data_IF_562825024779
#
_entry.id   IF_562825024779
#
_cell.length_a   1.000
_cell.length_b   1.000
_cell.length_c   1.000
_cell.angle_alpha   90.00
_cell.angle_beta   90.00
_cell.angle_gamma   90.00
#
_symmetry.space_group_name_H-M   'P 1'
#
loop_
_entity.id
_entity.type
_entity.pdbx_description
1 polymer ?
#
# COMPACT_ATOMS: atom_id res chain seq x y z
N UNK A 1 11.20 8.07 15.47
CA UNK A 1 10.18 6.76 15.24
C UNK A 1 10.48 6.14 14.13
N UNK A 2 9.12 6.43 13.16
CA UNK A 2 9.35 5.45 11.65
C UNK A 2 8.61 6.83 10.32
N UNK A 3 9.12 6.14 9.04
CA UNK A 3 9.55 7.15 7.91
C UNK A 3 8.26 6.23 6.89
N UNK A 4 7.90 6.96 6.21
CA UNK A 4 6.49 6.89 5.33
C UNK A 4 6.74 7.00 4.07
N UNK A 5 6.66 6.80 2.50
CA UNK A 5 6.94 7.80 1.79
C UNK A 5 5.33 8.47 1.11
N UNK A 6 4.66 8.47 1.72
CA UNK A 6 3.05 8.92 1.35
C UNK A 6 2.66 10.60 2.28
N UNK A 7 1.97 11.41 1.41
CA UNK A 7 1.94 11.14 -0.19
C UNK A 7 2.83 10.44 -1.01
N UNK A 8 2.64 10.01 -2.18
CA UNK A 8 4.00 9.37 -3.13
C UNK A 8 3.52 9.12 -4.43
N UNK A 9 4.63 9.65 -5.35
CA UNK A 9 4.39 9.96 -7.06
C UNK A 9 4.01 8.40 -7.47
N UNK A 10 4.60 7.42 -6.98
CA UNK A 10 4.64 6.28 -7.22
C UNK A 10 2.81 5.58 -7.81
N UNK A 11 2.04 6.51 -7.35
CA UNK A 11 0.41 6.32 -7.59
C UNK A 11 0.66 6.86 -8.53
N UNK A 12 1.19 7.62 -9.49
CA UNK A 12 0.90 8.24 -10.68
C UNK A 12 1.56 7.53 -11.80
N UNK A 13 0.79 7.61 -12.98
CA UNK A 13 1.84 6.76 -14.18
C UNK A 13 1.72 7.73 -15.48
N UNK A 14 2.12 6.72 -16.52
CA UNK A 14 2.04 7.74 -17.88
C UNK A 14 2.60 8.64 -17.78
N UNK A 15 2.18 9.64 -18.50
CA UNK A 15 2.58 10.71 -19.37
C UNK A 15 3.18 11.57 -18.15
N UNK A 16 1.82 12.13 -17.15
CA UNK A 16 1.95 12.95 -16.05
C UNK A 16 3.30 12.11 -15.19
N UNK A 17 3.51 11.36 -14.78
CA UNK A 17 4.42 10.52 -14.10
C UNK A 17 5.85 10.51 -14.95
N UNK A 18 5.99 10.83 -16.41
CA UNK A 18 7.43 11.15 -16.46
C UNK A 18 7.87 12.31 -16.74
N UNK A 19 6.65 13.47 -16.56
CA UNK A 19 6.75 15.03 -16.31
C UNK A 19 7.38 15.12 -15.34
N UNK A 20 7.47 14.36 -14.38
CA UNK A 20 7.40 14.65 -12.73
C UNK A 20 8.63 14.14 -13.14
N UNK A 21 9.49 13.09 -13.35
CA UNK A 21 10.55 12.25 -13.55
C UNK A 21 11.64 13.69 -13.87
N UNK A 22 11.24 14.10 -15.43
CA UNK A 22 11.71 15.00 -15.97
C UNK A 22 12.33 16.58 -15.18
N UNK A 23 11.04 17.18 -14.56
CA UNK A 23 11.43 17.77 -14.11
C UNK A 23 11.69 17.72 -12.67
N UNK A 24 12.16 16.96 -12.05
CA UNK A 24 13.23 16.55 -10.56
C UNK A 24 12.50 16.71 -9.51
N UNK A 25 10.83 15.96 -10.06
CA UNK A 25 9.71 15.93 -8.70
C UNK A 25 9.38 14.01 -9.11
N UNK A 26 10.17 13.54 -9.39
CA UNK A 26 10.23 12.60 -9.41
C UNK A 26 10.56 11.09 -7.95
N UNK A 27 10.27 9.57 -8.20
CA UNK A 27 10.58 8.91 -7.05
C UNK A 27 12.02 9.04 -5.95
N UNK A 28 12.88 9.55 -7.10
CA UNK A 28 14.13 9.73 -6.59
C UNK A 28 14.25 10.04 -5.08
N UNK A 29 13.47 11.30 -4.57
CA UNK A 29 13.17 11.88 -3.95
C UNK A 29 12.77 11.74 -2.50
N UNK A 30 12.26 10.39 -2.94
CA UNK A 30 11.63 9.20 -2.28
C UNK A 30 12.42 8.60 -1.46
N UNK A 31 13.29 7.47 -2.30
CA UNK A 31 14.34 7.39 -1.81
C UNK A 31 15.28 7.63 -1.11
N UNK A 32 15.49 8.79 -1.64
CA UNK A 32 16.82 9.87 -0.97
C UNK A 32 16.15 10.31 0.61
N UNK A 33 14.88 10.42 0.69
CA UNK A 33 14.59 10.72 2.16
C UNK A 33 14.46 9.37 3.19
N UNK A 34 14.72 7.98 2.15
CA UNK A 34 14.40 6.79 3.35
C UNK A 34 16.08 6.43 3.45
N UNK A 35 16.66 6.92 2.64
CA UNK A 35 18.61 6.61 2.77
C UNK A 35 18.51 7.65 3.73
N UNK A 36 18.23 8.68 4.12
CA UNK A 36 18.55 9.70 5.27
C UNK A 36 17.55 9.36 6.60
N UNK A 37 16.74 8.53 6.17
CA UNK A 37 16.05 8.26 7.23
C UNK A 37 16.49 7.13 8.30
N UNK A 38 16.79 6.46 7.24
CA UNK A 38 17.93 4.79 7.72
C UNK A 38 19.13 5.88 8.61
N UNK A 39 19.91 6.43 8.16
CA UNK A 39 20.94 6.45 8.71
C UNK A 39 20.73 7.76 9.82
N UNK A 40 19.69 8.04 9.99
CA UNK A 40 19.14 8.40 11.23
C UNK A 40 18.62 7.68 12.26
N UNK A 41 18.84 6.30 12.19
CA UNK A 41 18.30 4.99 12.96
C UNK A 41 16.98 5.00 13.55
N UNK A 42 16.19 5.84 11.75
CA UNK A 42 14.91 5.83 11.24
C UNK A 42 14.27 4.39 11.07
N UNK A 43 12.96 3.86 11.75
CA UNK A 43 12.40 2.67 11.14
C UNK A 43 11.60 3.09 9.94
N UNK A 44 12.24 2.58 8.99
CA UNK A 44 11.87 2.80 7.36
C UNK A 44 10.91 1.79 6.56
N UNK A 45 9.59 2.71 6.13
CA UNK A 45 8.78 1.72 5.44
C UNK A 45 8.00 2.04 4.19
N UNK A 46 8.71 2.25 3.47
CA UNK A 46 8.43 2.45 2.23
C UNK A 46 7.06 1.60 1.55
N UNK A 47 6.46 2.21 0.58
CA UNK A 47 5.20 1.34 -0.26
C UNK A 47 6.02 1.55 -1.53
N UNK A 48 6.09 0.49 -2.74
CA UNK A 48 6.46 0.37 -3.50
C UNK A 48 5.79 -0.21 -4.45
N UNK A 49 6.04 -0.14 -5.93
CA UNK A 49 4.88 -0.04 -6.64
C UNK A 49 5.35 -0.95 -7.77
N UNK A 50 7.07 -1.83 -8.00
CA UNK A 50 6.79 -2.20 -8.55
C UNK A 50 8.60 -2.92 -8.34
N UNK A 51 8.63 -4.11 -9.22
CA UNK A 51 10.38 -4.64 -8.69
C UNK A 51 11.15 -3.85 -8.74
N UNK A 52 11.51 -2.91 -9.47
CA UNK A 52 11.98 -1.84 -9.79
C UNK A 52 12.24 -0.94 -8.53
N UNK A 53 11.48 -0.45 -8.00
CA UNK A 53 11.26 0.41 -6.70
C UNK A 53 11.20 -0.32 -5.68
N UNK A 54 10.84 -1.43 -5.70
CA UNK A 54 11.16 -2.65 -4.65
C UNK A 54 12.86 -2.59 -4.72
N UNK A 55 13.51 -2.90 -5.36
CA UNK A 55 14.71 -2.98 -4.91
C UNK A 55 15.76 -1.47 -4.93
N UNK A 56 15.12 -0.94 -5.26
CA UNK A 56 15.66 0.67 -4.62
C UNK A 56 15.46 1.01 -3.63
N UNK A 57 14.20 1.16 -3.16
CA UNK A 57 14.01 1.15 -1.63
C UNK A 57 14.72 0.81 -0.60
N UNK A 58 15.11 -0.89 -1.35
CA UNK A 58 15.90 -2.05 -0.20
C UNK A 58 16.74 -1.43 -0.18
N UNK A 59 17.75 -1.31 -1.26
CA UNK A 59 19.57 -0.33 -1.36
C UNK A 59 19.51 0.73 -0.77
N UNK A 60 18.09 2.24 -0.77
CA UNK A 60 17.73 2.73 -0.10
C UNK A 60 18.22 2.36 1.84
N UNK A 61 18.15 1.38 2.41
CA UNK A 61 17.66 0.83 3.76
C UNK A 61 16.57 0.85 4.32
N UNK A 62 15.83 0.60 3.34
CA UNK A 62 14.20 -0.12 3.46
C UNK A 62 14.34 -1.14 4.51
N UNK A 63 13.94 -1.01 6.23
CA UNK A 63 13.15 -2.24 7.00
C UNK A 63 12.17 -2.72 6.70
N UNK A 64 11.39 -2.54 6.11
CA UNK A 64 10.20 -2.64 5.91
C UNK A 64 9.60 -2.39 4.49
N UNK A 65 9.05 -3.06 3.09
CA UNK A 65 9.01 -3.25 2.07
C UNK A 65 7.60 -3.38 2.18
N UNK A 66 6.57 -2.29 1.74
CA UNK A 66 4.98 -2.42 1.52
C UNK A 66 4.76 -2.75 0.13
N UNK A 67 4.81 -3.80 -0.07
CA UNK A 67 4.64 -3.96 -1.74
C UNK A 67 2.61 -3.48 -1.96
N UNK A 68 2.99 -2.00 -2.43
CA UNK A 68 1.34 -1.93 -2.95
C UNK A 68 1.03 -1.68 -4.31
N UNK A 69 0.02 -2.56 -4.23
CA UNK A 69 -0.94 -3.20 -5.83
C UNK A 69 -2.08 -2.07 -5.72
N UNK A 70 -2.01 -0.58 -5.79
CA UNK A 70 -2.98 0.27 -6.37
C UNK A 70 -3.79 0.57 -5.20
N UNK A 71 -4.39 1.87 -5.30
CA UNK A 71 -5.73 1.84 -4.15
C UNK A 71 -6.49 0.95 -3.54
N UNK A 72 -6.88 0.75 -2.18
CA UNK A 72 -7.99 -0.06 -1.74
C UNK A 72 -9.35 0.07 -2.06
N UNK A 73 -9.79 -1.09 -3.10
CA UNK A 73 -10.79 -1.05 -3.20
C UNK A 73 -11.78 -0.71 -2.46
N UNK A 74 -13.85 -0.98 -2.92
CA UNK A 74 -14.75 -1.09 -2.20
C UNK A 74 -14.38 0.01 -1.19
N UNK A 75 -16.14 0.07 -0.14
CA UNK A 75 -16.04 1.56 0.38
C UNK A 75 -16.93 2.49 -0.44
N UNK A 76 -17.52 3.41 0.00
CA UNK A 76 -17.77 4.77 -0.32
C UNK A 76 -17.25 5.45 -1.52
N UNK A 77 -15.75 5.31 -1.33
CA UNK A 77 -14.76 6.12 -2.14
C UNK A 77 -13.58 5.17 -2.82
N UNK A 78 -13.72 3.92 -2.96
CA UNK A 78 -12.81 2.94 -4.03
C UNK A 78 -13.37 3.03 -5.02
N UNK A 79 -12.16 2.52 -5.67
CA UNK A 79 -12.11 2.37 -7.28
C UNK A 79 -13.07 1.25 -7.89
N UNK A 80 -13.47 1.30 -8.84
CA UNK A 80 -14.11 0.75 -9.16
C UNK A 80 -14.25 -0.37 -11.02
N UNK A 81 -13.31 0.87 -11.55
CA UNK A 81 -13.26 0.57 -12.83
C UNK A 81 -12.03 -0.14 -13.42
N UNK A 82 -10.52 0.55 -12.48
CA UNK A 82 -9.07 0.26 -12.53
C UNK A 82 -8.70 -1.22 -11.19
N UNK A 83 -9.74 -1.75 -11.03
CA UNK A 83 -9.43 -2.91 -10.13
C UNK A 83 -8.80 -4.12 -11.16
N UNK A 84 -7.27 -4.38 -10.12
CA UNK A 84 -6.51 -5.58 -10.90
C UNK A 84 -7.44 -6.78 -10.09
N UNK A 85 -7.08 -7.88 -10.98
CA UNK A 85 -7.36 -9.08 -9.82
C UNK A 85 -6.99 -9.54 -8.76
N UNK A 86 -7.40 -10.32 -7.61
CA UNK A 86 -6.77 -10.85 -6.58
C UNK A 86 -5.28 -12.04 -6.79
N UNK A 87 -5.08 -12.33 -8.61
CA UNK A 87 -4.10 -13.31 -8.59
C UNK A 87 -3.30 -12.59 -9.45
N UNK A 88 -3.72 -11.45 -10.08
CA UNK A 88 -2.47 -10.20 -10.75
C UNK A 88 -1.66 -9.43 -9.63
N UNK A 89 -2.84 -9.53 -8.32
CA UNK A 89 -2.05 -8.97 -7.09
C UNK A 89 -0.96 -10.01 -6.10
N UNK A 90 -1.28 -10.98 -6.60
CA UNK A 90 0.13 -12.03 -6.28
C UNK A 90 0.78 -11.88 -6.82
N UNK A 91 0.52 -12.26 -7.91
CA UNK A 91 2.12 -11.77 -9.01
C UNK A 91 2.76 -10.57 -8.98
N UNK A 92 1.68 -9.08 -8.81
CA UNK A 92 2.68 -7.88 -8.40
C UNK A 92 3.49 -8.63 -7.17
N UNK A 93 3.05 -8.98 -5.80
CA UNK A 93 3.19 -8.78 -4.26
C UNK A 93 4.72 -9.92 -4.78
N UNK A 94 4.39 -11.27 -5.10
CA UNK A 94 5.52 -11.78 -5.09
C UNK A 94 6.92 -11.12 -6.15
N UNK A 95 6.65 -10.50 -7.13
CA UNK A 95 7.27 -10.14 -7.94
C UNK A 95 8.49 -8.73 -6.92
N UNK A 96 7.33 -7.76 -6.22
CA UNK A 96 8.05 -6.61 -5.47
C UNK A 96 8.90 -7.54 -4.01
N UNK A 97 8.80 -8.73 -3.53
CA UNK A 97 8.88 -9.54 -2.37
C UNK A 97 10.68 -9.96 -3.43
N UNK A 98 10.32 -10.49 -3.98
CA UNK A 98 11.53 -11.31 -4.75
C UNK A 98 12.49 -10.38 -5.16
N UNK A 99 12.43 -9.25 -6.18
CA UNK A 99 13.12 -8.00 -6.11
C UNK A 99 13.68 -7.39 -4.93
N UNK A 100 12.86 -7.45 -3.56
CA UNK A 100 13.46 -6.91 -2.56
C UNK A 100 14.58 -7.78 -1.60
N UNK A 101 14.25 -9.19 -2.19
CA UNK A 101 14.89 -9.94 -0.71
C UNK A 101 15.95 -10.63 -1.74
N UNK A 102 16.75 -9.91 -3.03
CA UNK A 102 17.13 -10.07 -3.79
C UNK A 102 18.75 -9.38 -3.62
N UNK A 103 17.68 -8.12 -3.00
CA UNK A 103 19.04 -6.68 -2.79
C UNK A 103 19.53 -7.27 -1.07
N UNK A 104 18.51 -7.68 0.45
CA UNK A 104 18.80 -7.91 1.05
C UNK A 104 17.87 -8.53 1.61
N UNK A 105 18.20 -9.83 2.12
CA UNK A 105 17.41 -11.10 2.56
C UNK A 105 17.09 -11.15 3.88
N UNK A 106 17.18 -9.92 4.42
CA UNK A 106 16.61 -9.77 5.95
C UNK A 106 14.98 -8.85 5.53
N UNK A 107 15.36 -7.81 4.60
CA UNK A 107 14.16 -7.19 4.45
C UNK A 107 12.81 -7.49 4.77
N UNK A 108 11.49 -6.72 5.82
CA UNK A 108 10.62 -7.42 5.81
C UNK A 108 9.65 -6.64 4.47
N UNK A 109 8.65 -7.86 4.25
CA UNK A 109 7.85 -7.30 2.76
C UNK A 109 6.73 -7.83 3.42
N UNK A 110 5.57 -6.75 3.15
CA UNK A 110 4.35 -6.63 3.59
C UNK A 110 3.36 -6.33 2.41
N UNK A 111 2.15 -6.57 2.09
CA UNK A 111 1.04 -6.77 1.31
C UNK A 111 0.17 -5.58 1.62
N UNK A 112 -0.46 -4.68 -0.05
CA UNK A 112 -1.19 -3.66 0.66
C UNK A 112 -1.93 -3.34 -0.71
N UNK A 113 -2.85 -2.59 -0.14
CA UNK A 113 -4.07 -1.96 -1.60
C UNK A 113 -4.74 -2.58 -2.32
N UNK A 114 -5.23 -2.03 -3.22
CA UNK A 114 -5.58 -2.41 -4.49
C UNK A 114 -6.78 -3.47 -4.06
N UNK A 115 -6.43 -4.83 -4.64
CA UNK A 115 -8.15 -5.48 -4.49
C UNK A 115 -7.78 -6.30 -2.76
N UNK A 116 -6.83 -6.37 -2.34
CA UNK A 116 -6.86 -6.72 -0.54
C UNK A 116 -7.52 -5.57 0.03
N UNK A 117 -8.78 -5.48 0.09
CA UNK A 117 -9.71 -4.68 0.40
C UNK A 117 -10.19 -5.81 2.22
N UNK A 118 -10.47 -6.50 2.12
CA UNK A 118 -10.58 -7.59 3.45
C UNK A 118 -9.90 -8.78 3.99
N UNK A 119 -9.99 -8.67 5.35
CA UNK A 119 -9.35 -10.13 5.43
C UNK A 119 -8.71 -11.33 4.90
N UNK A 120 -10.37 -11.47 4.00
CA UNK A 120 -10.24 -13.09 3.22
C UNK A 120 -9.61 -12.23 2.10
N UNK A 121 -9.53 -11.37 1.73
CA UNK A 121 -8.64 -10.75 0.54
C UNK A 121 -6.99 -11.01 0.96
N UNK A 122 -6.81 -10.73 2.10
CA UNK A 122 -5.23 -10.58 2.19
C UNK A 122 -4.53 -11.93 2.96
N UNK A 123 -5.47 -12.70 2.92
CA UNK A 123 -5.40 -14.41 3.56
C UNK A 123 -5.47 -14.92 2.04
N UNK A 124 -5.58 -14.57 1.00
CA UNK A 124 -5.95 -15.40 -0.30
C UNK A 124 -4.64 -14.49 -1.19
N UNK A 125 -3.95 -13.91 -0.68
CA UNK A 125 -2.92 -13.17 -1.42
C UNK A 125 -1.86 -14.06 -0.58
N UNK A 126 -1.80 -13.80 0.85
CA UNK A 126 -0.49 -13.83 1.77
C UNK A 126 -0.15 -15.69 1.62
N UNK A 127 -1.43 -16.98 1.99
CA UNK A 127 -1.41 -17.81 1.02
C UNK A 127 -0.82 -18.56 -0.21
N UNK A 128 -0.90 -17.77 -0.81
CA UNK A 128 0.02 -17.75 -2.27
C UNK A 128 1.22 -17.34 -2.79
N UNK A 129 1.63 -16.46 -2.04
CA UNK A 129 2.95 -15.42 -1.71
C UNK A 129 3.99 -16.48 -1.07
N UNK A 130 4.86 -16.24 -1.52
CA UNK A 130 6.32 -16.98 -0.30
C UNK A 130 6.81 -16.22 -0.04
N UNK A 131 7.11 -15.91 1.14
CA UNK A 131 7.68 -15.28 2.32
C UNK A 131 7.49 -13.63 2.30
N UNK A 132 6.20 -13.38 2.32
CA UNK A 132 5.97 -12.21 2.10
C UNK A 132 5.23 -12.28 4.12
N UNK A 133 5.44 -11.62 4.50
CA UNK A 133 5.15 -11.71 6.22
C UNK A 133 3.69 -11.25 6.69
N UNK A 134 3.25 -10.70 6.26
CA UNK A 134 2.03 -10.10 6.26
C UNK A 134 1.34 -8.91 5.44
N UNK A 135 0.07 -8.26 6.27
CA UNK A 135 -0.52 -6.91 5.56
C UNK A 135 -0.43 -5.78 6.09
N UNK A 136 -0.01 -4.84 5.35
CA UNK A 136 -0.27 -3.14 5.97
C UNK A 136 -1.45 -2.98 5.76
N UNK A 137 -2.59 -2.28 7.05
CA UNK A 137 -3.87 -1.83 6.75
C UNK A 137 -3.76 -0.42 6.92
N UNK A 138 -4.45 0.59 5.97
CA UNK A 138 -4.63 1.81 5.90
C UNK A 138 -6.35 1.67 5.50
N UNK A 139 -6.50 2.30 4.55
CA UNK A 139 -8.08 2.12 4.55
C UNK A 139 -9.30 0.80 4.51
N UNK A 140 -7.99 -0.12 4.52
CA UNK A 140 -8.96 -1.59 5.06
C UNK A 140 -9.72 -1.67 6.30
N UNK A 141 -8.41 -1.31 7.60
CA UNK A 141 -9.15 -0.87 8.76
C UNK A 141 -9.48 0.49 9.01
N UNK A 142 -9.25 1.82 8.48
CA UNK A 142 -9.86 2.88 9.08
C UNK A 142 -11.19 2.99 8.43
N UNK A 143 -11.17 3.43 7.26
CA UNK A 143 -12.43 3.51 6.37
C UNK A 143 -13.47 2.49 6.13
N UNK A 144 -12.77 1.30 5.83
CA UNK A 144 -14.02 0.01 5.63
C UNK A 144 -14.34 -1.13 6.58
N UNK A 145 -14.03 -0.76 7.50
CA UNK A 145 -14.78 -1.11 9.51
C UNK A 145 -15.20 -0.23 9.88
N UNK A 146 -15.29 1.05 9.64
CA UNK A 146 -16.38 2.60 10.47
C UNK A 146 -17.44 2.93 8.84
N UNK A 147 -17.05 2.70 8.29
CA UNK A 147 -18.58 3.23 7.17
C UNK A 147 -19.56 2.78 7.41
N UNK A 148 -19.39 1.09 7.49
CA UNK A 148 -20.69 0.60 7.95
C UNK A 148 -21.35 0.43 8.98
N UNK A 149 -20.35 0.98 10.01
CA UNK A 149 -20.94 0.92 11.28
C UNK A 149 -21.55 2.82 11.65
N UNK A 150 -21.01 3.41 11.27
CA UNK A 150 -21.31 5.24 11.27
C UNK A 150 -23.11 5.11 10.17
N UNK A 151 -23.20 4.02 9.25
CA UNK A 151 -24.69 4.26 8.38
C UNK A 151 -25.50 3.83 9.40
N UNK A 152 -24.70 2.25 9.80
CA UNK A 152 -25.84 1.43 10.57
C UNK A 152 -26.49 2.39 11.87
N UNK A 153 -25.74 2.98 12.63
CA UNK A 153 -26.34 3.81 13.68
C UNK A 153 -26.50 5.10 13.26
N UNK A 154 -27.03 5.81 12.15
CA UNK A 154 -26.95 6.92 11.83
C UNK A 154 -28.40 6.78 11.23
N UNK A 155 -28.82 5.62 10.86
CA UNK A 155 -30.17 5.12 9.95
C UNK A 155 -30.80 4.26 11.26
N UNK A 156 -30.27 3.98 11.98
CA UNK A 156 -31.18 3.92 13.78
C UNK A 156 -31.55 5.08 14.30
N UNK A 157 -30.45 6.27 14.66
CA UNK A 157 -31.04 7.01 15.08
C UNK A 157 -32.38 7.73 14.30
N UNK A 158 -32.17 7.61 12.93
CA UNK A 158 -33.05 8.24 12.17
C UNK A 158 -34.45 7.50 12.01
N UNK A 159 -34.56 6.28 12.50
CA UNK A 159 -35.85 5.03 12.36
C UNK A 159 -36.36 5.71 14.03
N UNK A 160 -35.93 6.50 14.75
CA UNK A 160 -36.84 6.89 16.20
C UNK A 160 -37.99 7.53 15.71
N UNK A 161 -39.23 7.37 15.87
CA UNK A 161 -40.68 7.53 15.38
C UNK A 161 -40.94 9.04 16.49
N UNK A 162 -40.81 10.54 16.28
CA UNK A 162 -41.47 11.01 16.89
C UNK A 162 -43.18 11.14 17.16
N UNK A 163 -43.51 10.66 18.49
CA UNK A 163 -44.72 11.06 18.49
C UNK A 163 -45.33 12.45 18.30
N UNK A 164 -46.33 12.43 17.57
CA UNK A 164 -46.88 14.04 17.69
C UNK A 164 -47.93 14.58 18.65
#
# INVERSE_FOLDING_TARGET
>A
DGVQNFPTVGLIDGTFRAMLEETGMGIQHEIDMIALAHELDMLTCPYVFDAATAAEFTRAGADVVVAHVNTTVAGSVGVTNTVISRDEAVERVQAMHDAAKAVDPEVIVLCHGGPIAYPSDAEYVLRRTRGVAGFFGASSIERLATEPALEAQARAFKSIGLEA
#
